data_IF_546753350939
#
_entry.id   IF_546753350939
#
_cell.length_a   1.000
_cell.length_b   1.000
_cell.length_c   1.000
_cell.angle_alpha   90.00
_cell.angle_beta   90.00
_cell.angle_gamma   90.00
#
_symmetry.space_group_name_H-M   'P 1'
#
loop_
_entity.id
_entity.type
_entity.pdbx_description
1 polymer ?
#
# COMPACT_ATOMS: atom_id res chain seq x y z
N UNK A 1 -20.02 -18.27 -21.50
CA UNK A 1 -19.48 -17.13 -20.75
C UNK A 1 -17.69 -17.23 -20.69
N UNK A 2 -17.55 -15.82 -21.06
CA UNK A 2 -15.96 -15.67 -21.28
C UNK A 2 -15.53 -15.16 -20.01
N UNK A 3 -15.02 -15.98 -19.66
CA UNK A 3 -13.88 -16.56 -18.26
C UNK A 3 -13.43 -15.28 -18.27
N UNK A 4 -13.60 -13.81 -17.19
CA UNK A 4 -12.55 -12.58 -17.10
C UNK A 4 -11.28 -13.11 -16.73
N UNK A 5 -10.46 -12.38 -16.77
CA UNK A 5 -8.85 -12.19 -16.64
C UNK A 5 -9.21 -12.64 -15.04
N UNK A 6 -7.72 -14.01 -14.55
CA UNK A 6 -8.17 -14.26 -13.36
C UNK A 6 -6.91 -14.38 -12.46
N UNK A 7 -6.72 -13.78 -11.19
CA UNK A 7 -5.26 -13.50 -10.78
C UNK A 7 -4.86 -15.08 -10.25
N UNK A 8 -3.54 -15.45 -10.63
CA UNK A 8 -2.74 -16.51 -11.03
C UNK A 8 -1.70 -16.52 -9.63
N UNK A 9 -0.59 -15.60 -9.97
CA UNK A 9 -0.17 -15.46 -9.59
C UNK A 9 0.76 -13.85 -8.89
N UNK A 10 0.47 -13.86 -7.47
CA UNK A 10 1.95 -12.86 -7.31
C UNK A 10 2.93 -12.88 -6.93
N UNK A 11 3.74 -12.12 -7.41
CA UNK A 11 5.15 -11.69 -6.97
C UNK A 11 5.32 -10.64 -5.91
N UNK A 12 5.82 -10.94 -5.01
CA UNK A 12 6.17 -10.22 -3.84
C UNK A 12 7.38 -9.28 -3.90
N UNK A 13 7.70 -8.11 -4.15
CA UNK A 13 9.22 -7.40 -4.01
C UNK A 13 9.47 -7.12 -2.60
N UNK A 14 10.12 -8.38 -1.78
CA UNK A 14 11.00 -8.30 -0.47
C UNK A 14 12.38 -8.09 -1.12
N UNK A 15 13.49 -7.59 -0.38
CA UNK A 15 14.72 -8.52 -0.85
C UNK A 15 15.11 -9.18 -1.33
N UNK A 16 14.88 -10.42 -0.64
CA UNK A 16 14.61 -11.41 -1.89
C UNK A 16 13.04 -11.93 -2.32
N UNK A 17 12.86 -11.65 -3.68
CA UNK A 17 11.76 -11.52 -4.03
C UNK A 17 11.12 -13.11 -3.80
N UNK A 18 9.76 -13.16 -4.00
CA UNK A 18 9.01 -14.29 -3.60
C UNK A 18 7.75 -14.60 -4.25
N UNK A 19 7.95 -15.54 -5.09
CA UNK A 19 6.60 -15.88 -6.02
C UNK A 19 5.77 -16.74 -5.48
N UNK A 20 4.40 -16.47 -5.26
CA UNK A 20 3.31 -17.48 -4.90
C UNK A 20 2.23 -17.50 -5.95
N UNK A 21 1.40 -18.80 -5.72
CA UNK A 21 0.03 -18.37 -6.56
C UNK A 21 -0.94 -17.65 -5.21
N UNK A 22 -2.22 -17.67 -5.84
CA UNK A 22 -3.08 -16.53 -5.51
C UNK A 22 -3.74 -17.60 -4.37
N UNK A 23 -4.08 -18.75 -4.32
CA UNK A 23 -4.29 -19.79 -3.25
C UNK A 23 -3.09 -20.18 -1.81
N UNK A 24 -1.98 -20.12 -2.40
CA UNK A 24 -1.02 -20.29 -1.37
C UNK A 24 -1.05 -19.02 -0.77
N UNK A 25 -0.71 -17.58 -1.46
CA UNK A 25 -0.94 -16.44 -0.95
C UNK A 25 -2.11 -16.18 0.12
N UNK A 26 -3.53 -16.87 -0.32
CA UNK A 26 -4.67 -16.65 0.63
C UNK A 26 -4.26 -17.51 1.57
N UNK A 27 -3.78 -18.94 1.81
CA UNK A 27 -3.53 -19.51 2.87
C UNK A 27 -2.59 -18.86 3.82
N UNK A 28 -1.99 -18.02 3.29
CA UNK A 28 -0.61 -17.49 4.33
C UNK A 28 -1.30 -16.20 4.77
N UNK A 29 -2.62 -15.92 4.60
CA UNK A 29 -3.26 -14.85 5.50
C UNK A 29 -3.39 -13.48 4.29
N UNK A 30 -2.76 -13.84 3.01
CA UNK A 30 -3.24 -12.52 2.02
C UNK A 30 -4.72 -12.21 1.65
N UNK A 31 -5.05 -10.89 1.92
CA UNK A 31 -5.92 -10.51 1.42
C UNK A 31 -6.09 -9.90 0.20
N UNK A 32 -5.69 -11.12 -1.29
CA UNK A 32 -5.97 -11.01 -2.77
C UNK A 32 -7.13 -11.66 -3.27
N UNK A 33 -7.85 -10.59 -3.83
CA UNK A 33 -9.11 -10.87 -5.05
C UNK A 33 -9.16 -9.48 -6.00
N UNK A 34 -9.83 -9.83 -6.92
CA UNK A 34 -9.83 -8.41 -8.01
C UNK A 34 -11.61 -8.60 -8.67
N UNK A 35 -12.08 -8.02 -8.78
CA UNK A 35 -13.02 -7.65 -9.74
C UNK A 35 -12.83 -7.08 -11.36
N UNK A 36 -13.30 -6.86 -12.35
CA UNK A 36 -13.23 -6.23 -13.84
C UNK A 36 -12.81 -4.48 -13.39
N UNK A 37 -12.67 -4.42 -12.19
CA UNK A 37 -12.59 -2.58 -12.18
C UNK A 37 -11.90 -2.34 -10.66
N UNK A 38 -11.44 -3.40 -9.68
CA UNK A 38 -10.39 -3.18 -8.77
C UNK A 38 -9.97 -4.42 -8.06
N UNK A 39 -8.92 -4.35 -8.03
CA UNK A 39 -7.79 -4.77 -7.20
C UNK A 39 -7.36 -4.93 -5.49
N UNK A 40 -7.95 -5.87 -4.66
CA UNK A 40 -7.68 -5.78 -3.54
C UNK A 40 -6.60 -6.71 -3.03
N UNK A 41 -5.26 -5.67 -2.56
CA UNK A 41 -4.53 -6.56 -2.10
C UNK A 41 -4.26 -5.94 -0.26
N UNK A 42 -4.03 -7.19 0.40
CA UNK A 42 -3.88 -7.18 1.85
C UNK A 42 -2.72 -7.84 2.31
N UNK A 43 -1.46 -7.62 3.29
CA UNK A 43 -0.77 -7.97 4.13
C UNK A 43 -1.42 -8.44 5.42
N UNK A 44 -0.82 -9.50 5.87
CA UNK A 44 -1.09 -9.92 7.17
C UNK A 44 -0.03 -9.00 7.93
N UNK A 45 -0.02 -8.52 9.40
CA UNK A 45 0.64 -7.52 9.59
C UNK A 45 1.01 -7.83 11.49
N UNK A 46 2.37 -8.39 11.30
CA UNK A 46 3.64 -8.46 10.45
C UNK A 46 3.36 -9.55 9.70
N UNK A 47 4.14 -8.79 8.31
CA UNK A 47 4.23 -10.26 6.85
C UNK A 47 6.03 -10.23 6.75
N UNK A 48 6.24 -11.56 5.99
CA UNK A 48 7.64 -11.63 5.92
C UNK A 48 7.69 -10.86 4.59
N UNK A 49 6.44 -10.91 3.68
CA UNK A 49 6.85 -10.29 2.41
C UNK A 49 6.50 -8.99 2.13
N UNK A 50 6.71 -8.29 3.44
CA UNK A 50 7.36 -6.36 3.80
C UNK A 50 8.40 -6.53 3.82
N UNK A 51 8.74 -4.80 3.70
CA UNK A 51 10.36 -4.27 4.38
C UNK A 51 9.94 -3.11 4.86
N UNK A 52 10.82 -2.74 5.98
CA UNK A 52 11.05 -1.12 6.02
C UNK A 52 11.92 -0.33 5.12
N UNK A 53 11.56 0.84 4.72
CA UNK A 53 11.84 1.78 3.76
C UNK A 53 11.94 3.14 4.46
N UNK A 54 13.03 3.65 4.91
CA UNK A 54 12.84 4.93 5.40
C UNK A 54 12.22 6.18 4.02
N UNK A 55 11.60 6.84 4.13
CA UNK A 55 10.78 7.62 3.29
C UNK A 55 10.89 9.18 3.96
N UNK A 56 11.35 10.19 3.20
CA UNK A 56 12.00 11.37 4.00
C UNK A 56 11.45 11.29 5.56
N UNK A 57 12.44 10.52 6.04
CA UNK A 57 12.58 10.67 7.82
C UNK A 57 11.61 9.50 8.22
N UNK A 58 10.36 9.29 8.02
CA UNK A 58 9.67 7.77 7.99
C UNK A 58 9.84 6.87 7.38
N UNK A 59 10.19 6.18 8.82
CA UNK A 59 9.96 4.13 8.41
C UNK A 59 9.01 4.16 7.94
N UNK A 60 8.54 3.46 6.91
CA UNK A 60 7.48 2.88 5.93
C UNK A 60 7.56 1.51 6.07
N UNK A 61 6.57 0.79 6.53
CA UNK A 61 6.25 -0.70 6.27
C UNK A 61 5.84 -0.95 4.56
N UNK A 62 6.60 -1.35 3.83
CA UNK A 62 6.56 -1.45 2.17
C UNK A 62 5.74 -2.95 2.21
N UNK A 63 4.40 -2.76 1.32
CA UNK A 63 3.82 -4.33 0.22
C UNK A 63 4.33 -3.57 -1.13
N UNK A 64 5.55 -4.56 -1.93
CA UNK A 64 5.00 -4.38 -3.27
C UNK A 64 5.03 -5.28 -3.99
N UNK A 65 4.25 -5.53 -4.94
CA UNK A 65 3.88 -6.44 -5.67
C UNK A 65 3.37 -6.43 -7.43
N UNK A 66 4.02 -7.79 -7.80
CA UNK A 66 3.21 -7.83 -9.52
C UNK A 66 2.34 -9.16 -9.47
N UNK A 67 1.05 -8.60 -9.69
CA UNK A 67 -0.39 -9.17 -9.82
C UNK A 67 -0.14 -9.87 -11.23
N UNK A 68 0.08 -11.25 -11.31
CA UNK A 68 -0.82 -11.72 -12.69
C UNK A 68 -1.92 -12.59 -13.11
N UNK A 69 -2.10 -11.79 -13.95
CA UNK A 69 -3.50 -11.87 -14.84
C UNK A 69 -3.68 -13.06 -15.61
N UNK A 70 -4.31 -13.97 -15.90
CA UNK A 70 -4.32 -14.79 -17.08
C UNK A 70 -6.02 -15.01 -17.70
N UNK A 71 -6.02 -15.06 -18.98
CA UNK A 71 -7.33 -15.52 -19.49
C UNK A 71 -6.60 -16.35 -20.60
N UNK A 72 -7.27 -17.40 -21.26
CA UNK A 72 -7.18 -18.44 -22.55
C UNK A 72 -6.03 -17.92 -23.49
N UNK A 73 -4.99 -17.81 -23.35
CA UNK A 73 -3.87 -17.62 -24.47
C UNK A 73 -3.37 -15.95 -24.16
N UNK A 74 -4.12 -15.55 -23.07
CA UNK A 74 -3.55 -13.74 -22.60
C UNK A 74 -3.13 -13.94 -20.68
N UNK A 75 -1.73 -13.21 -21.25
CA UNK A 75 -1.31 -12.83 -19.47
C UNK A 75 -1.39 -11.00 -19.51
N UNK A 76 -1.98 -10.78 -18.27
CA UNK A 76 -1.15 -9.28 -17.82
C UNK A 76 -0.47 -9.27 -16.49
N UNK A 77 -0.22 -8.00 -16.57
CA UNK A 77 0.18 -7.42 -15.09
C UNK A 77 -0.12 -6.64 -14.93
N UNK A 78 0.03 -6.23 -13.24
CA UNK A 78 -0.40 -5.04 -12.52
C UNK A 78 0.82 -4.61 -11.34
N UNK A 79 1.14 -3.82 -11.53
CA UNK A 79 1.95 -3.57 -10.55
C UNK A 79 0.78 -3.13 -9.39
N UNK A 80 1.04 -3.24 -7.86
CA UNK A 80 0.45 -2.88 -7.02
C UNK A 80 1.23 -2.77 -5.44
N UNK A 81 1.05 -1.45 -5.03
CA UNK A 81 1.85 -1.47 -3.34
C UNK A 81 1.23 -0.39 -2.51
N UNK A 82 1.79 -1.23 -1.33
CA UNK A 82 1.06 0.01 -0.20
C UNK A 82 2.21 0.14 0.77
N UNK A 83 2.19 1.52 0.88
CA UNK A 83 3.33 1.70 2.29
C UNK A 83 2.37 2.25 3.46
N UNK A 84 2.97 2.33 4.59
CA UNK A 84 2.35 2.56 5.68
C UNK A 84 3.33 2.92 6.77
N UNK A 85 2.98 4.47 7.00
CA UNK A 85 3.96 4.65 8.38
C UNK A 85 3.77 3.33 9.59
N UNK A 86 4.97 3.22 10.20
CA UNK A 86 5.23 2.59 11.38
C UNK A 86 4.91 3.42 12.29
N UNK A 87 4.02 3.27 13.28
CA UNK A 87 3.72 3.72 14.96
C UNK A 87 4.85 3.74 15.46
N UNK A 88 6.26 3.69 15.38
CA UNK A 88 7.09 4.27 15.70
C UNK A 88 7.96 5.01 14.32
N UNK A 89 7.98 6.39 14.53
CA UNK A 89 8.48 7.61 13.94
C UNK A 89 7.42 7.78 13.11
N UNK A 90 6.17 7.69 12.53
CA UNK A 90 5.41 8.55 11.89
C UNK A 90 4.02 8.75 12.45
N UNK A 91 3.68 8.49 13.88
CA UNK A 91 2.18 8.77 14.57
C UNK A 91 2.69 9.00 16.26
N UNK A 92 2.50 9.99 15.92
CA UNK A 92 2.88 10.69 17.67
C UNK A 92 1.35 10.84 18.12
N UNK A 93 0.98 10.46 19.69
CA UNK A 93 0.15 10.75 20.27
C UNK A 93 0.47 11.68 21.47
N UNK A 94 -0.41 12.65 21.78
CA UNK A 94 -0.71 13.37 22.63
C UNK A 94 -1.93 13.55 24.50
N UNK A 95 -2.10 13.90 25.24
CA UNK A 95 -3.32 13.80 25.66
C UNK A 95 -4.38 14.81 24.74
N UNK A 96 -4.39 15.60 23.81
CA UNK A 96 -5.34 16.50 22.94
C UNK A 96 -5.08 16.26 21.41
N UNK A 97 -4.13 15.73 21.17
CA UNK A 97 -3.54 15.42 19.48
C UNK A 97 -2.95 14.37 19.06
N UNK A 98 -3.37 13.99 18.18
CA UNK A 98 -2.52 13.11 17.18
C UNK A 98 -1.49 13.64 16.04
N UNK A 99 -0.64 13.72 16.27
CA UNK A 99 0.71 14.08 14.89
C UNK A 99 0.86 13.11 14.25
N UNK A 100 0.69 13.46 12.77
CA UNK A 100 1.15 12.21 11.77
C UNK A 100 2.36 12.62 11.03
N UNK A 101 3.40 12.51 10.87
CA UNK A 101 4.28 12.73 9.67
C UNK A 101 4.10 11.55 8.41
N UNK A 102 3.21 12.68 7.13
CA UNK A 102 2.97 11.70 6.30
C UNK A 102 3.78 12.57 4.93
N UNK A 103 4.80 11.68 4.35
CA UNK A 103 6.04 12.27 3.27
C UNK A 103 4.81 12.23 2.28
N UNK A 104 4.77 13.22 1.59
CA UNK A 104 4.25 13.91 0.27
C UNK A 104 4.91 13.12 -0.83
N UNK A 105 5.42 12.71 -1.37
CA UNK A 105 6.33 11.64 -2.12
C UNK A 105 6.60 10.32 -1.39
N UNK A 106 5.80 9.44 -1.45
CA UNK A 106 6.26 7.87 -1.24
C UNK A 106 6.58 6.89 -1.97
N UNK A 107 8.21 6.85 -2.19
CA UNK A 107 9.04 6.52 -3.12
C UNK A 107 9.34 4.97 -2.90
N UNK A 108 8.42 4.22 -2.70
CA UNK A 108 8.07 3.11 -3.31
C UNK A 108 6.52 2.97 -4.35
N UNK A 109 5.57 4.24 -4.52
CA UNK A 109 4.20 3.71 -4.70
C UNK A 109 4.46 4.86 -5.66
N UNK A 110 5.31 5.96 -5.92
CA UNK A 110 5.35 6.60 -7.03
C UNK A 110 6.44 6.89 -7.72
N UNK A 111 6.99 5.89 -8.84
CA UNK A 111 7.66 5.68 -9.63
C UNK A 111 8.01 6.80 -10.52
N UNK A 112 6.85 7.37 -11.16
CA UNK A 112 7.05 8.98 -11.71
C UNK A 112 8.05 10.18 -10.95
N UNK A 113 8.83 10.71 -12.20
CA UNK A 113 9.42 11.49 -11.69
C UNK A 113 8.40 12.73 -11.75
N UNK A 114 7.62 12.65 -12.44
CA UNK A 114 6.35 13.78 -12.67
C UNK A 114 5.33 12.98 -12.02
N UNK A 115 4.87 13.87 -10.82
CA UNK A 115 4.15 13.45 -9.83
C UNK A 115 3.37 15.13 -9.08
N UNK A 116 1.99 14.87 -9.28
CA UNK A 116 1.38 16.02 -8.72
C UNK A 116 0.41 15.69 -7.84
N UNK A 117 0.62 15.82 -6.68
CA UNK A 117 -0.11 15.99 -5.64
C UNK A 117 -1.78 16.48 -5.58
N UNK A 118 -2.67 16.23 -5.96
CA UNK A 118 -4.15 17.12 -5.74
C UNK A 118 -4.74 17.06 -4.76
N UNK A 119 -4.94 16.41 -3.66
CA UNK A 119 -5.66 16.32 -2.60
C UNK A 119 -4.93 15.57 -1.99
N UNK A 120 -4.69 16.30 -0.54
CA UNK A 120 -4.70 15.10 0.80
C UNK A 120 -5.86 15.37 1.81
N UNK A 121 -6.45 13.95 2.18
CA UNK A 121 -7.58 13.64 3.03
C UNK A 121 -7.04 13.42 4.30
N UNK A 122 -7.58 13.49 5.76
CA UNK A 122 -7.07 12.88 6.93
C UNK A 122 -8.56 12.76 7.45
N UNK A 123 -8.59 11.77 7.99
CA UNK A 123 -9.83 10.94 8.91
C UNK A 123 -9.09 10.35 10.32
N UNK A 124 -10.71 10.24 10.91
CA UNK A 124 -10.23 9.36 12.15
C UNK A 124 -12.19 8.57 12.47
N UNK A 125 -11.88 7.49 13.18
CA UNK A 125 -12.77 6.58 12.98
C UNK A 125 -14.15 6.72 12.22
N UNK A 126 -12.89 6.58 10.53
CA UNK A 126 -14.61 6.69 9.41
C UNK A 126 -14.70 7.90 8.97
N UNK A 127 -14.32 9.30 10.33
CA UNK A 127 -14.91 10.31 9.50
C UNK A 127 -13.93 11.90 8.73
N UNK A 128 -14.00 11.70 7.97
CA UNK A 128 -12.94 13.19 7.52
C UNK A 128 -13.18 14.08 8.09
N UNK A 129 -11.85 14.38 8.47
CA UNK A 129 -11.64 16.13 9.22
C UNK A 129 -11.50 16.76 8.49
N UNK A 130 -12.37 17.98 8.68
CA UNK A 130 -12.08 19.32 8.32
C UNK A 130 -11.02 19.79 8.57
N UNK A 131 -10.41 21.05 7.30
CA UNK A 131 -9.43 21.75 7.70
C UNK A 131 -9.23 22.61 8.36
N UNK A 132 -9.78 23.18 9.71
CA UNK A 132 -9.84 23.58 10.75
C UNK A 132 -9.43 22.35 12.40
N UNK A 133 -9.55 21.23 11.95
CA UNK A 133 -9.47 20.07 12.90
C UNK A 133 -7.83 19.58 12.51
N UNK A 134 -7.37 19.93 11.06
CA UNK A 134 -6.20 19.79 10.77
C UNK A 134 -5.09 20.82 11.03
N UNK A 135 -4.41 20.81 11.57
CA UNK A 135 -3.35 21.64 11.73
C UNK A 135 -2.29 21.56 10.66
N UNK A 136 -1.35 22.17 9.63
CA UNK A 136 -0.46 21.55 9.07
C UNK A 136 0.73 22.32 10.18
N UNK A 137 1.83 21.61 10.73
CA UNK A 137 2.95 21.92 11.16
C UNK A 137 4.37 22.07 10.18
N UNK A 138 4.04 22.86 9.38
CA UNK A 138 5.22 23.57 8.55
C UNK A 138 6.72 23.93 9.60
N UNK A 139 7.48 22.78 9.67
CA UNK A 139 8.65 23.42 10.68
C UNK A 139 9.45 24.13 9.74
N UNK A 140 10.35 24.63 10.31
CA UNK A 140 10.98 25.89 9.77
C UNK A 140 12.01 25.26 9.13
#
# INVERSE_FOLDING_TARGET
MDAGFRITTVVFFTPEERVMQVDEAQRNGYGISSTPTRLVLRSPNPSRETYTKDVAGVPMTVLSTLIIFEKTKLTTQLYAGAACPQAQGGVYFTETSIRWFLPRRIDPLIYSKHFRLLEVNMGVDGRKLEATECRPETTP
#
